data_IF_789246110161
#
_entry.id   IF_789246110161
#
_cell.length_a   1.000
_cell.length_b   1.000
_cell.length_c   1.000
_cell.angle_alpha   90.00
_cell.angle_beta   90.00
_cell.angle_gamma   90.00
#
_symmetry.space_group_name_H-M   'P 1'
#
loop_
_entity.id
_entity.type
_entity.pdbx_description
1 polymer ?
#
# COMPACT_ATOMS: atom_id res chain seq x y z
N UNK A 1 0.15 15.25 -26.49
CA UNK A 1 -1.55 15.03 -26.14
C UNK A 1 -1.37 14.75 -24.87
N UNK A 2 -0.06 15.29 -23.96
CA UNK A 2 -0.18 15.10 -22.37
C UNK A 2 0.06 16.65 -21.88
N UNK A 3 0.42 16.98 -22.75
CA UNK A 3 1.20 18.54 -22.71
C UNK A 3 0.07 19.27 -22.51
N UNK A 4 -0.84 19.45 -23.07
CA UNK A 4 -2.07 20.28 -23.47
C UNK A 4 -3.19 20.10 -22.23
N UNK A 5 -2.89 19.08 -21.08
CA UNK A 5 -3.94 19.50 -20.09
C UNK A 5 -3.17 19.92 -18.90
N UNK A 6 -2.13 19.07 -19.10
CA UNK A 6 -0.70 20.49 -17.61
C UNK A 6 0.32 20.82 -18.62
N UNK A 7 0.14 21.96 -18.59
CA UNK A 7 1.09 22.94 -18.99
C UNK A 7 1.93 23.01 -18.10
N UNK A 8 3.79 22.83 -17.97
CA UNK A 8 4.46 22.72 -17.15
C UNK A 8 4.62 22.16 -15.74
N UNK A 9 3.80 20.90 -15.97
CA UNK A 9 3.65 19.79 -14.60
C UNK A 9 4.48 18.89 -14.85
N UNK A 10 5.86 18.86 -14.12
CA UNK A 10 6.54 17.15 -14.12
C UNK A 10 5.83 15.95 -13.86
N UNK A 11 4.80 15.57 -14.52
CA UNK A 11 3.98 14.15 -14.15
C UNK A 11 5.23 13.22 -13.72
N UNK A 12 4.82 12.85 -12.33
CA UNK A 12 5.68 11.75 -11.63
C UNK A 12 5.16 10.80 -12.65
N UNK A 13 6.16 9.61 -13.06
CA UNK A 13 5.96 7.81 -13.50
C UNK A 13 5.02 7.20 -12.64
N UNK A 14 4.32 7.49 -12.29
CA UNK A 14 3.57 6.15 -11.00
C UNK A 14 3.58 5.12 -11.60
N UNK A 15 3.48 4.75 -12.69
CA UNK A 15 3.06 3.21 -13.16
C UNK A 15 4.69 2.98 -13.28
N UNK A 16 6.21 3.64 -13.24
CA UNK A 16 7.39 2.43 -12.75
C UNK A 16 7.80 2.38 -11.75
N UNK A 17 6.82 3.27 -10.44
CA UNK A 17 6.84 3.13 -9.36
C UNK A 17 6.13 2.12 -9.19
N UNK A 18 5.08 1.57 -9.91
CA UNK A 18 4.00 0.63 -9.36
C UNK A 18 4.25 -0.62 -10.05
N UNK A 19 5.26 -0.68 -11.25
CA UNK A 19 5.88 -1.88 -11.69
C UNK A 19 7.05 -2.44 -10.72
N UNK A 20 7.78 -1.20 -10.49
CA UNK A 20 8.81 -1.94 -9.74
C UNK A 20 8.30 -2.14 -7.75
N UNK A 21 7.81 -1.55 -7.63
CA UNK A 21 6.97 -2.19 -6.28
C UNK A 21 6.05 -3.41 -6.42
N UNK A 22 5.50 -3.15 -7.62
CA UNK A 22 4.75 -4.65 -7.43
C UNK A 22 5.68 -6.29 -7.74
N UNK A 23 6.90 -5.80 -8.33
CA UNK A 23 7.93 -6.63 -8.00
C UNK A 23 8.43 -7.06 -7.17
N UNK A 24 8.70 -6.16 -6.14
CA UNK A 24 9.31 -6.25 -4.60
C UNK A 24 8.13 -6.94 -4.11
N UNK A 25 6.80 -6.29 -4.10
CA UNK A 25 6.03 -7.32 -3.26
C UNK A 25 6.19 -8.93 -3.85
N UNK A 26 6.09 -9.08 -4.98
CA UNK A 26 6.51 -10.11 -5.24
C UNK A 26 7.56 -11.32 -5.01
N UNK A 27 8.82 -10.54 -5.04
CA UNK A 27 9.84 -11.13 -3.94
C UNK A 27 9.42 -11.34 -2.98
N UNK A 28 9.12 -10.46 -2.25
CA UNK A 28 9.19 -10.33 -0.74
C UNK A 28 8.19 -11.53 -0.22
N UNK A 29 6.71 -11.31 -0.79
CA UNK A 29 6.15 -12.40 -0.59
C UNK A 29 6.27 -14.06 -0.67
N UNK A 30 7.06 -14.09 -2.05
CA UNK A 30 7.35 -15.27 -2.21
C UNK A 30 8.50 -16.24 -1.44
N UNK A 31 9.94 -14.87 -0.83
CA UNK A 31 10.44 -15.41 -0.01
C UNK A 31 9.84 -15.50 1.55
N UNK A 32 8.49 -14.95 1.93
CA UNK A 32 7.76 -15.59 3.06
C UNK A 32 6.77 -16.36 2.82
N UNK A 33 6.58 -17.22 1.52
CA UNK A 33 5.94 -18.17 1.03
C UNK A 33 6.65 -19.14 1.37
N UNK A 34 7.81 -19.56 1.34
CA UNK A 34 8.82 -20.58 1.93
C UNK A 34 9.03 -20.48 3.12
N UNK A 35 8.67 -19.66 3.94
CA UNK A 35 8.82 -19.96 5.45
C UNK A 35 7.71 -19.57 5.95
N UNK A 36 6.50 -19.65 5.69
CA UNK A 36 5.14 -19.67 6.36
C UNK A 36 5.05 -19.95 7.28
N UNK A 37 4.22 -19.82 8.39
CA UNK A 37 4.39 -20.52 9.63
C UNK A 37 2.35 -20.37 10.09
N UNK A 38 1.61 -19.81 9.75
CA UNK A 38 0.49 -20.22 9.52
C UNK A 38 -0.14 -20.13 7.78
N UNK A 39 -1.36 -20.47 7.97
CA UNK A 39 -2.28 -20.23 6.60
C UNK A 39 -3.36 -18.76 6.95
N UNK A 40 -2.96 -18.06 5.67
CA UNK A 40 -3.23 -16.81 5.53
C UNK A 40 -2.49 -15.69 6.27
N UNK A 41 -0.72 -16.05 6.01
CA UNK A 41 -0.18 -15.43 6.47
C UNK A 41 0.59 -14.09 5.44
N UNK A 42 0.42 -15.04 4.27
CA UNK A 42 0.80 -14.16 2.86
C UNK A 42 -0.33 -12.94 2.31
N UNK A 43 -1.82 -13.45 2.98
CA UNK A 43 -2.96 -12.36 2.60
C UNK A 43 -2.78 -11.29 3.37
N UNK A 44 -2.02 -11.39 4.66
CA UNK A 44 -1.94 -10.65 5.79
C UNK A 44 -0.53 -10.02 5.80
N UNK A 45 0.16 -10.00 4.71
CA UNK A 45 1.43 -9.33 4.45
C UNK A 45 1.07 -8.47 3.48
N UNK A 46 0.41 -9.35 2.10
CA UNK A 46 -0.26 -8.21 1.14
C UNK A 46 -0.94 -7.43 1.88
N UNK A 47 -2.04 -7.37 2.90
CA UNK A 47 -3.20 -6.16 3.40
C UNK A 47 -1.68 -5.17 3.71
N UNK A 48 -0.81 -5.63 4.40
CA UNK A 48 0.04 -4.36 5.11
C UNK A 48 0.51 -3.81 3.70
N UNK A 49 1.48 -4.34 2.82
CA UNK A 49 2.21 -4.14 1.57
C UNK A 49 1.20 -3.07 0.68
N UNK A 50 0.07 -3.50 0.73
CA UNK A 50 -0.66 -2.97 -0.82
C UNK A 50 -1.19 -1.61 0.17
N UNK A 51 -1.39 -1.41 1.30
CA UNK A 51 -2.45 -0.28 2.04
C UNK A 51 -1.25 0.78 2.49
N UNK A 52 0.32 0.55 2.70
CA UNK A 52 1.72 1.50 2.55
C UNK A 52 1.84 1.76 1.35
N UNK A 53 1.83 0.67 0.48
CA UNK A 53 2.02 1.25 -1.15
C UNK A 53 0.33 2.22 -1.01
N UNK A 54 -0.48 2.15 -1.27
CA UNK A 54 -1.74 2.71 -2.08
C UNK A 54 -1.27 4.24 -1.02
N UNK A 55 -1.02 4.68 0.37
CA UNK A 55 -0.67 5.64 1.14
C UNK A 55 0.17 6.05 0.46
N UNK A 56 1.89 5.56 0.21
CA UNK A 56 2.56 6.26 -0.63
C UNK A 56 2.53 6.91 -1.55
N UNK A 57 2.25 6.28 -3.04
CA UNK A 57 1.74 6.30 -4.27
C UNK A 57 0.72 7.56 -4.46
N UNK A 58 -0.23 7.70 -3.46
CA UNK A 58 -1.55 8.62 -3.44
C UNK A 58 -0.54 10.24 -3.69
N UNK A 59 0.39 10.26 -2.81
CA UNK A 59 1.40 11.43 -2.60
C UNK A 59 1.35 12.17 -3.85
N UNK A 60 2.06 11.07 -4.94
CA UNK A 60 2.54 10.97 -6.28
C UNK A 60 1.31 11.13 -7.13
N UNK A 61 0.13 11.06 -6.62
CA UNK A 61 -0.80 11.17 -7.50
C UNK A 61 -1.68 12.68 -7.47
N UNK A 62 -1.76 13.26 -8.68
CA UNK A 62 -2.70 14.52 -8.94
C UNK A 62 -4.23 14.12 -8.22
N UNK A 63 -4.42 13.58 -6.97
CA UNK A 63 -5.59 13.75 -6.28
C UNK A 63 -5.98 14.94 -5.48
N UNK A 64 -7.25 15.12 -5.61
CA UNK A 64 -7.91 16.15 -4.70
C UNK A 64 -7.63 16.13 -3.19
N UNK A 65 -6.78 17.12 -2.45
CA UNK A 65 -6.74 16.99 -1.51
C UNK A 65 -7.79 17.07 -0.68
N UNK A 66 -8.67 16.44 0.53
CA UNK A 66 -9.61 16.89 1.41
C UNK A 66 -9.28 17.21 2.90
N UNK A 67 -9.15 16.47 3.44
CA UNK A 67 -9.30 16.92 4.77
C UNK A 67 -8.15 16.64 5.28
N UNK A 68 -7.41 17.33 6.66
CA UNK A 68 -6.15 17.18 7.17
C UNK A 68 -4.72 16.43 6.27
N UNK A 69 -5.17 17.33 4.80
CA UNK A 69 -4.06 17.43 4.64
C UNK A 69 -3.69 15.80 3.14
N UNK A 70 -4.73 14.99 3.71
CA UNK A 70 -4.74 13.58 2.98
C UNK A 70 -5.88 13.39 2.61
N UNK A 71 -5.64 12.49 1.59
CA UNK A 71 -7.24 12.24 -0.01
C UNK A 71 -8.06 10.88 0.95
N UNK A 72 -9.25 11.02 0.53
CA UNK A 72 -9.97 9.71 0.93
C UNK A 72 -9.72 8.63 0.54
N UNK A 73 -8.73 8.46 -0.01
CA UNK A 73 -7.82 7.11 -0.37
C UNK A 73 -6.93 6.53 0.58
N UNK A 74 -6.48 7.83 1.00
CA UNK A 74 -5.00 7.64 2.22
C UNK A 74 -5.82 7.30 3.95
N UNK A 75 -7.29 8.39 4.28
CA UNK A 75 -7.67 7.84 4.95
C UNK A 75 -8.09 5.98 4.67
N UNK A 76 -9.39 5.75 4.15
CA UNK A 76 -9.30 3.91 4.00
C UNK A 76 -7.99 3.85 3.88
N UNK A 77 -7.05 3.85 3.57
CA UNK A 77 -5.63 2.80 3.47
C UNK A 77 -5.57 2.94 4.82
N UNK A 78 -5.37 3.95 5.59
CA UNK A 78 -4.61 4.05 7.33
C UNK A 78 -5.44 3.39 7.86
N UNK A 79 -6.94 3.43 8.16
CA UNK A 79 -8.13 2.71 8.60
C UNK A 79 -7.82 1.16 8.23
N UNK A 80 -7.43 0.25 7.29
CA UNK A 80 -6.69 -0.77 6.62
C UNK A 80 -5.78 -1.45 7.69
N UNK A 81 -4.85 -0.68 7.26
CA UNK A 81 -3.71 -1.04 7.93
C UNK A 81 -3.86 -0.68 9.47
N UNK A 82 -4.54 -0.11 10.20
CA UNK A 82 -4.66 0.02 11.58
C UNK A 82 -5.55 -1.20 12.25
N UNK A 83 -6.64 -1.81 11.29
CA UNK A 83 -7.21 -2.36 11.35
C UNK A 83 -6.73 -4.43 11.11
N UNK A 84 -5.79 -3.73 10.29
CA UNK A 84 -5.24 -5.32 10.01
C UNK A 84 -3.95 -5.70 10.82
N UNK A 85 -3.51 -4.39 11.74
CA UNK A 85 -2.40 -4.79 12.83
C UNK A 85 -2.74 -4.69 14.02
N UNK A 86 -3.82 -4.13 14.34
CA UNK A 86 -4.68 -4.57 15.35
C UNK A 86 -5.10 -6.28 15.78
N UNK A 87 -5.61 -6.76 14.36
CA UNK A 87 -6.13 -8.11 14.06
C UNK A 87 -4.97 -8.99 14.58
N UNK A 88 -3.66 -8.53 14.59
CA UNK A 88 -2.73 -9.28 14.06
C UNK A 88 -1.30 -9.12 15.70
N UNK A 89 -2.04 -8.13 16.23
CA UNK A 89 -2.21 -8.17 17.80
C UNK A 89 -2.50 -8.92 18.34
N UNK A 90 -4.13 -8.59 18.27
CA UNK A 90 -4.96 -9.70 19.06
C UNK A 90 -4.62 -11.39 18.74
N UNK A 91 -4.43 -11.74 17.42
CA UNK A 91 -3.98 -13.03 17.15
C UNK A 91 -3.17 -13.84 17.76
N UNK A 92 -1.84 -12.42 17.86
CA UNK A 92 -0.79 -12.99 18.64
C UNK A 92 -0.96 -13.70 20.23
N UNK A 93 -2.01 -12.99 21.11
CA UNK A 93 -2.01 -12.49 21.95
C UNK A 93 -3.00 -13.77 22.55
N UNK A 94 -3.54 -14.41 21.77
CA UNK A 94 -4.30 -15.57 21.68
C UNK A 94 -3.43 -17.32 21.60
N UNK A 95 -2.17 -16.85 21.13
CA UNK A 95 -1.43 -17.59 21.25
C UNK A 95 -0.59 -18.06 22.06
N UNK A 96 -0.31 -17.23 23.15
CA UNK A 96 0.44 -16.99 24.32
C UNK A 96 -0.39 -17.77 25.50
#
# INVERSE_FOLDING_TARGET
>A
MADFYCPEQHLHPTQLYAAGLGLLAFIGLALIYRRKSFDGQIIYWWIIYYTLYRFVIEFFRFSPIHWAGLTPSQWLAALILGATLAGAYYFRRQRV
#
